data_IF_144190185387
#
_entry.id   IF_144190185387
#
_cell.length_a   1.000
_cell.length_b   1.000
_cell.length_c   1.000
_cell.angle_alpha   90.00
_cell.angle_beta   90.00
_cell.angle_gamma   90.00
#
_symmetry.space_group_name_H-M   'P 1'
#
loop_
_entity.id
_entity.type
_entity.pdbx_description
1 polymer ?
#
# COMPACT_ATOMS: atom_id res chain seq x y z
N UNK A 1 10.91 -31.35 -34.50
CA UNK A 1 12.30 -31.13 -33.97
C UNK A 1 12.34 -29.53 -33.85
N UNK A 2 11.91 -29.02 -33.29
CA UNK A 2 12.13 -27.47 -32.81
C UNK A 2 12.39 -27.03 -31.62
N UNK A 3 13.81 -27.24 -31.02
CA UNK A 3 13.82 -26.54 -29.64
C UNK A 3 13.71 -25.37 -29.64
N UNK A 4 13.17 -25.11 -28.43
CA UNK A 4 13.34 -23.71 -27.89
C UNK A 4 14.17 -23.30 -27.24
N UNK A 5 14.44 -21.58 -27.41
CA UNK A 5 15.42 -21.18 -26.64
C UNK A 5 15.30 -21.08 -25.04
N UNK A 6 15.33 -21.46 -23.99
CA UNK A 6 15.98 -21.59 -22.38
C UNK A 6 16.06 -19.87 -21.86
N UNK A 7 15.24 -19.00 -21.28
CA UNK A 7 15.45 -17.70 -20.54
C UNK A 7 15.83 -18.08 -19.09
N UNK A 8 17.05 -18.94 -19.07
CA UNK A 8 17.62 -18.47 -17.46
C UNK A 8 18.91 -17.77 -17.71
N UNK A 9 18.08 -16.34 -17.96
CA UNK A 9 19.11 -15.13 -17.47
C UNK A 9 19.16 -15.17 -15.69
N UNK A 10 20.19 -15.26 -15.33
CA UNK A 10 21.19 -14.93 -14.50
C UNK A 10 21.36 -13.73 -14.87
N UNK A 11 20.56 -12.87 -14.45
CA UNK A 11 20.66 -11.33 -14.95
C UNK A 11 20.92 -10.19 -13.76
N UNK A 12 22.09 -10.34 -12.70
CA UNK A 12 22.73 -9.41 -12.21
C UNK A 12 24.13 -9.88 -11.02
N UNK A 13 24.99 -9.79 -11.67
CA UNK A 13 26.70 -10.29 -11.09
C UNK A 13 26.60 -9.55 -9.91
N UNK A 14 26.00 -10.48 -8.79
CA UNK A 14 27.49 -10.55 -7.90
C UNK A 14 28.36 -11.82 -8.20
N UNK A 15 29.57 -11.18 -8.61
CA UNK A 15 30.36 -12.09 -8.96
C UNK A 15 31.17 -12.52 -8.15
N UNK A 16 31.41 -14.21 -7.64
CA UNK A 16 32.21 -14.87 -6.79
C UNK A 16 33.29 -13.91 -6.87
N UNK A 17 33.43 -12.84 -5.95
CA UNK A 17 35.00 -12.41 -5.28
C UNK A 17 35.67 -13.31 -4.89
N UNK A 18 36.60 -13.70 -4.27
CA UNK A 18 37.13 -14.62 -3.68
C UNK A 18 38.00 -13.68 -2.64
N UNK A 19 38.17 -14.68 -1.22
CA UNK A 19 38.69 -14.70 -0.02
C UNK A 19 39.68 -13.19 0.47
N UNK A 20 38.79 -11.96 0.57
CA UNK A 20 38.62 -10.82 1.48
C UNK A 20 37.32 -11.26 2.38
N UNK A 21 37.68 -11.49 3.60
CA UNK A 21 36.45 -12.30 4.10
C UNK A 21 35.40 -11.15 4.82
N UNK A 22 34.96 -10.08 3.57
CA UNK A 22 33.79 -9.41 3.54
C UNK A 22 32.86 -9.58 2.14
N UNK A 23 32.68 -10.89 1.98
CA UNK A 23 31.77 -10.95 0.72
C UNK A 23 30.57 -10.92 1.44
N UNK A 24 29.42 -10.51 0.61
CA UNK A 24 27.92 -10.58 1.09
C UNK A 24 27.38 -11.94 1.19
N UNK A 25 26.40 -11.75 1.90
CA UNK A 25 25.96 -13.73 2.31
C UNK A 25 24.87 -13.30 0.90
N UNK A 26 24.63 -14.88 -0.09
CA UNK A 26 23.86 -14.80 -1.12
C UNK A 26 22.69 -15.63 -0.32
N UNK A 27 21.44 -14.85 -0.73
CA UNK A 27 20.21 -15.68 0.09
C UNK A 27 20.04 -16.26 -0.67
N UNK A 28 18.83 -17.57 0.67
CA UNK A 28 18.41 -18.54 -0.38
C UNK A 28 17.44 -18.31 -0.91
N UNK A 29 16.34 -16.91 -0.41
CA UNK A 29 15.28 -16.70 -1.28
C UNK A 29 15.62 -15.36 -1.20
N UNK A 30 15.41 -14.58 -2.56
CA UNK A 30 15.59 -13.52 -2.91
C UNK A 30 14.24 -13.24 -3.59
N UNK A 31 13.52 -12.24 -3.18
CA UNK A 31 11.73 -11.53 -3.76
C UNK A 31 12.48 -10.19 -3.82
N UNK A 32 12.11 -9.60 -5.02
CA UNK A 32 12.80 -8.53 -5.76
C UNK A 32 11.42 -7.83 -6.39
N UNK A 33 10.71 -7.71 -5.99
CA UNK A 33 9.51 -7.35 -6.68
C UNK A 33 9.67 -5.74 -7.38
N UNK A 34 10.37 -5.09 -7.27
CA UNK A 34 11.01 -4.01 -8.24
C UNK A 34 11.23 -4.43 -9.59
N UNK A 35 12.05 -5.19 -9.71
CA UNK A 35 13.18 -5.67 -10.69
C UNK A 35 11.67 -6.81 -11.24
N UNK A 36 10.87 -8.12 -10.63
CA UNK A 36 10.16 -8.91 -10.77
C UNK A 36 11.67 -9.91 -10.72
N UNK A 37 12.35 -9.83 -9.76
CA UNK A 37 12.65 -11.07 -9.78
C UNK A 37 13.27 -12.15 -8.87
N UNK A 38 12.93 -13.12 -8.70
CA UNK A 38 12.36 -14.47 -7.79
C UNK A 38 13.49 -15.52 -7.70
N UNK A 39 14.22 -15.40 -6.48
CA UNK A 39 15.08 -16.92 -6.35
C UNK A 39 14.92 -17.42 -5.48
N UNK A 40 15.12 -18.69 -5.61
CA UNK A 40 14.65 -19.64 -4.54
C UNK A 40 13.29 -20.27 -4.34
N UNK A 41 12.42 -19.09 -4.53
CA UNK A 41 10.88 -19.59 -4.40
C UNK A 41 10.38 -18.49 -6.19
N UNK A 42 8.99 -19.19 -6.11
CA UNK A 42 7.92 -18.47 -7.48
C UNK A 42 7.18 -17.44 -6.91
N UNK A 43 6.77 -16.45 -7.53
CA UNK A 43 5.60 -15.69 -6.97
C UNK A 43 4.27 -17.04 -7.13
N UNK A 44 3.84 -17.57 -7.89
CA UNK A 44 3.18 -18.16 -7.51
C UNK A 44 3.07 -18.94 -6.27
N UNK A 45 4.17 -19.24 -6.08
CA UNK A 45 4.01 -20.14 -4.70
C UNK A 45 3.82 -19.29 -3.46
N UNK A 46 3.86 -18.46 -3.06
CA UNK A 46 3.93 -17.12 -2.34
C UNK A 46 2.23 -16.56 -2.70
N UNK A 47 1.68 -16.91 -4.23
CA UNK A 47 0.03 -16.21 -4.13
C UNK A 47 -1.28 -17.60 -4.09
N UNK A 48 -0.30 -18.24 -2.99
CA UNK A 48 -1.23 -19.63 -2.67
C UNK A 48 -2.96 -19.22 -2.43
N UNK A 49 -2.94 -18.17 -1.62
CA UNK A 49 -4.29 -17.45 -1.25
C UNK A 49 -4.96 -16.36 -2.09
N UNK A 50 -4.65 -16.60 -3.27
CA UNK A 50 -5.33 -16.04 -4.77
C UNK A 50 -7.01 -15.91 -4.57
N UNK A 51 -7.82 -16.25 -3.74
CA UNK A 51 -8.94 -15.82 -3.64
C UNK A 51 -9.52 -14.42 -3.44
N UNK A 52 -8.60 -13.88 -3.27
CA UNK A 52 -9.08 -12.46 -3.18
C UNK A 52 -8.09 -11.22 -3.97
N UNK A 53 -7.24 -11.61 -5.10
CA UNK A 53 -6.61 -10.23 -6.00
C UNK A 53 -7.85 -10.01 -6.52
N UNK A 54 -8.85 -8.73 -5.80
CA UNK A 54 -9.20 -7.89 -7.33
C UNK A 54 -8.57 -7.44 -7.94
N UNK A 55 -8.32 -6.59 -9.44
CA UNK A 55 -7.94 -5.85 -10.29
C UNK A 55 -7.66 -4.62 -9.38
N UNK A 56 -6.60 -4.46 -9.10
CA UNK A 56 -5.90 -3.15 -8.43
C UNK A 56 -6.24 -1.69 -8.96
N UNK A 57 -5.88 -0.51 -8.27
CA UNK A 57 -4.83 0.49 -8.55
C UNK A 57 -4.04 0.82 -7.63
N UNK A 58 -3.15 1.53 -8.15
CA UNK A 58 -1.73 1.86 -7.52
C UNK A 58 -1.41 3.30 -8.65
N UNK A 59 -0.52 4.13 -7.22
CA UNK A 59 -0.38 5.13 -8.11
C UNK A 59 1.47 5.13 -8.10
N UNK A 60 1.81 5.04 -9.24
CA UNK A 60 3.32 5.55 -9.47
C UNK A 60 3.82 6.30 -9.04
N UNK A 61 5.25 5.96 -8.40
CA UNK A 61 6.13 6.76 -7.53
C UNK A 61 6.72 7.87 -8.33
N UNK A 62 7.23 7.22 -9.47
CA UNK A 62 7.96 8.29 -10.73
C UNK A 62 7.12 9.19 -11.32
N UNK A 63 6.04 8.75 -11.62
CA UNK A 63 5.23 9.48 -12.71
C UNK A 63 3.63 10.04 -12.01
N UNK A 64 3.70 9.99 -11.18
CA UNK A 64 2.32 10.10 -9.87
C UNK A 64 0.92 9.66 -10.87
N UNK A 65 0.93 8.66 -11.60
CA UNK A 65 0.05 8.57 -13.21
C UNK A 65 -0.57 7.31 -12.12
N UNK A 66 -2.00 7.35 -12.56
CA UNK A 66 -2.51 5.81 -12.19
C UNK A 66 -2.78 4.96 -13.11
N UNK A 67 -2.63 3.78 -12.08
CA UNK A 67 -2.31 2.54 -12.95
C UNK A 67 -2.63 1.19 -12.55
N UNK A 68 -3.78 0.25 -13.46
CA UNK A 68 -4.56 -0.65 -13.39
C UNK A 68 -3.27 -1.85 -13.45
N UNK A 69 -3.68 -2.63 -12.61
CA UNK A 69 -3.52 -4.10 -11.90
C UNK A 69 -3.85 -4.91 -12.13
N UNK A 70 -3.81 -6.47 -13.05
CA UNK A 70 -4.47 -7.28 -13.55
C UNK A 70 -5.57 -7.97 -12.56
N UNK A 71 -6.09 -8.67 -12.73
CA UNK A 71 -6.96 -9.61 -11.65
C UNK A 71 -6.63 -10.71 -10.91
N UNK A 72 -6.55 -11.55 -10.18
CA UNK A 72 -6.68 -12.59 -9.81
C UNK A 72 -4.78 -12.83 -9.60
N UNK A 73 -4.48 -11.73 -9.58
CA UNK A 73 -2.33 -11.55 -9.53
C UNK A 73 -2.13 -10.81 -7.94
N UNK A 74 -1.34 -11.01 -7.03
CA UNK A 74 -0.32 -10.19 -6.58
C UNK A 74 -0.28 -9.37 -7.09
N UNK A 75 -0.29 -7.48 -6.64
CA UNK A 75 -0.61 -6.46 -7.44
C UNK A 75 0.81 -5.85 -6.88
N UNK A 76 1.85 -6.59 -7.96
CA UNK A 76 3.05 -6.20 -8.07
C UNK A 76 2.91 -5.15 -9.00
N UNK A 77 3.98 -3.98 -8.74
CA UNK A 77 3.92 -2.22 -9.55
C UNK A 77 5.59 -2.48 -9.37
N UNK A 78 5.78 -1.11 -10.53
CA UNK A 78 7.17 -0.94 -10.25
C UNK A 78 7.96 -0.14 -9.25
N UNK A 79 6.77 0.35 -8.11
CA UNK A 79 7.03 0.66 -6.72
C UNK A 79 7.63 -0.80 -5.87
N UNK A 80 6.79 -1.65 -5.84
CA UNK A 80 6.96 -2.89 -5.24
C UNK A 80 5.90 -3.87 -5.38
N UNK A 81 5.52 -4.62 -4.15
CA UNK A 81 4.63 -5.32 -3.55
C UNK A 81 3.65 -4.66 -2.90
N UNK A 82 2.37 -4.04 -3.82
CA UNK A 82 0.96 -3.18 -2.94
C UNK A 82 1.05 -4.15 -1.68
N UNK A 83 0.53 -3.84 -0.36
CA UNK A 83 0.08 -4.47 0.39
C UNK A 83 -1.40 -3.56 0.87
N UNK A 84 -2.44 -3.53 0.73
CA UNK A 84 -3.49 -2.77 1.33
C UNK A 84 -4.45 -3.77 1.81
N UNK A 85 -5.52 -3.11 2.82
CA UNK A 85 -6.67 -3.51 3.74
C UNK A 85 -7.23 -3.12 2.69
N UNK A 86 -8.68 -4.54 3.17
CA UNK A 86 -9.85 -4.55 2.82
C UNK A 86 -10.84 -2.76 2.28
N UNK A 87 -10.75 -2.81 1.25
CA UNK A 87 -11.42 -1.14 1.17
C UNK A 87 -12.89 -1.45 0.51
N UNK A 88 -14.61 -0.74 1.10
CA UNK A 88 -15.53 -0.69 0.23
C UNK A 88 -15.68 0.78 0.00
N UNK A 89 -15.51 1.33 -1.11
CA UNK A 89 -16.10 2.33 -1.51
C UNK A 89 -17.31 2.54 -1.87
N UNK A 90 -17.83 3.50 -1.02
CA UNK A 90 -19.81 3.50 -1.61
C UNK A 90 -20.14 4.45 -2.10
N UNK A 91 -19.49 5.64 -2.41
CA UNK A 91 -18.86 6.55 -3.96
C UNK A 91 -19.60 5.57 -5.00
N UNK A 92 -20.38 6.08 -5.95
CA UNK A 92 -20.76 5.43 -7.36
C UNK A 92 -20.57 6.91 -8.41
N UNK A 93 -20.26 6.07 -9.62
CA UNK A 93 -19.33 6.41 -10.81
C UNK A 93 -18.49 7.61 -10.68
N UNK A 94 -17.33 7.15 -9.79
CA UNK A 94 -16.65 8.04 -8.84
C UNK A 94 -15.52 9.03 -9.63
N UNK A 95 -15.53 8.53 -11.24
CA UNK A 95 -14.82 9.54 -12.22
C UNK A 95 -15.64 10.14 -12.98
N UNK A 96 -17.01 9.71 -12.80
CA UNK A 96 -18.34 10.24 -13.68
C UNK A 96 -19.27 11.26 -13.35
N UNK A 97 -18.97 12.34 -12.70
CA UNK A 97 -20.01 13.52 -12.09
C UNK A 97 -20.90 13.48 -13.45
N UNK A 98 -20.92 13.53 -14.97
CA UNK A 98 -21.51 13.99 -15.75
C UNK A 98 -22.84 12.59 -15.59
N UNK A 99 -22.69 11.58 -14.77
CA UNK A 99 -23.98 10.90 -14.68
C UNK A 99 -25.26 11.33 -14.18
N UNK A 100 -26.05 10.89 -14.18
CA UNK A 100 -27.64 11.43 -13.27
C UNK A 100 -27.32 10.66 -12.08
N UNK A 101 -26.42 10.08 -11.35
CA UNK A 101 -26.19 9.66 -10.27
C UNK A 101 -25.95 10.56 -9.16
N UNK A 102 -24.81 11.86 -9.85
CA UNK A 102 -24.85 13.07 -9.42
C UNK A 102 -26.10 13.96 -9.45
N UNK A 103 -26.30 14.58 -8.45
CA UNK A 103 -27.21 15.88 -8.70
C UNK A 103 -26.28 17.09 -8.83
N UNK A 104 -26.76 18.27 -9.39
CA UNK A 104 -25.68 18.87 -9.91
C UNK A 104 -26.72 21.01 -9.87
N UNK A 105 -26.33 21.57 -8.84
CA UNK A 105 -27.01 22.74 -8.85
C UNK A 105 -26.08 23.75 -8.86
N UNK A 106 -26.27 24.94 -9.91
CA UNK A 106 -25.02 25.97 -9.96
C UNK A 106 -23.91 25.62 -10.51
N UNK A 107 -23.99 24.18 -11.28
CA UNK A 107 -22.39 23.38 -11.68
C UNK A 107 -23.09 22.56 -13.20
N UNK A 108 -22.37 22.87 -13.72
CA UNK A 108 -21.94 21.83 -15.28
C UNK A 108 -20.93 20.71 -15.67
N UNK A 109 -21.49 20.06 -15.90
CA UNK A 109 -19.95 18.78 -15.66
C UNK A 109 -19.85 18.35 -17.25
N UNK A 110 -18.84 17.71 -17.39
CA UNK A 110 -18.59 17.08 -19.15
C UNK A 110 -17.69 16.34 -18.91
N UNK A 111 -17.03 15.25 -19.72
CA UNK A 111 -16.36 14.43 -19.52
C UNK A 111 -14.73 14.88 -19.88
N UNK A 112 -13.32 14.82 -19.32
CA UNK A 112 -12.36 15.37 -19.43
C UNK A 112 -11.36 14.26 -18.91
N UNK A 113 -10.13 14.82 -19.89
CA UNK A 113 -8.72 14.30 -19.06
C UNK A 113 -8.39 13.49 -17.92
N UNK A 114 -8.40 11.67 -17.19
CA UNK A 114 -8.69 11.75 -16.06
C UNK A 114 -7.09 11.60 -15.56
N UNK A 115 -6.69 11.62 -14.30
CA UNK A 115 -5.41 11.11 -13.69
C UNK A 115 -4.53 10.48 -13.90
N UNK A 116 -4.56 9.51 -14.61
CA UNK A 116 -4.41 8.09 -15.56
C UNK A 116 -3.94 8.83 -16.82
N UNK A 117 -4.40 9.95 -17.18
CA UNK A 117 -4.10 9.83 -18.99
C UNK A 117 -4.95 9.87 -20.14
N UNK A 118 -5.82 9.08 -19.32
CA UNK A 118 -7.10 8.77 -20.47
C UNK A 118 -8.26 9.66 -20.39
N UNK A 119 -8.54 9.56 -22.05
CA UNK A 119 -9.53 10.59 -22.14
C UNK A 119 -10.77 9.96 -22.10
N UNK A 120 -11.91 10.96 -21.09
CA UNK A 120 -13.02 11.17 -20.91
C UNK A 120 -12.71 9.62 -19.49
N UNK A 121 -11.48 10.43 -18.74
CA UNK A 121 -11.76 9.33 -17.51
C UNK A 121 -11.93 9.88 -16.37
N UNK A 122 -12.29 11.25 -16.25
CA UNK A 122 -12.69 12.55 -15.38
C UNK A 122 -13.31 13.36 -15.37
N UNK A 123 -14.16 14.15 -14.54
CA UNK A 123 -14.96 15.36 -15.13
C UNK A 123 -14.73 16.76 -14.45
N UNK A 124 -14.87 17.37 -15.56
CA UNK A 124 -14.81 19.34 -15.55
C UNK A 124 -16.12 19.53 -15.22
N UNK A 125 -15.94 19.96 -13.91
CA UNK A 125 -17.05 20.56 -13.59
C UNK A 125 -16.61 22.74 -13.35
N UNK A 126 -17.87 22.72 -14.42
CA UNK A 126 -17.92 24.49 -14.43
C UNK A 126 -19.00 25.04 -13.72
N UNK A 127 -18.57 25.73 -12.62
CA UNK A 127 -19.02 26.22 -11.69
C UNK A 127 -19.96 27.59 -12.06
N UNK A 128 -21.67 27.26 -12.00
CA UNK A 128 -22.54 28.45 -12.81
C UNK A 128 -22.90 29.18 -11.64
N UNK A 129 -22.98 28.90 -10.45
CA UNK A 129 -23.51 29.95 -9.66
C UNK A 129 -22.88 29.98 -8.35
N UNK A 130 -22.35 31.23 -8.05
CA UNK A 130 -21.53 30.98 -6.26
C UNK A 130 -22.32 30.06 -5.54
N UNK A 131 -21.91 29.12 -4.41
CA UNK A 131 -22.11 28.22 -3.62
C UNK A 131 -22.92 27.25 -4.84
N UNK A 132 -22.16 26.81 -5.85
CA UNK A 132 -22.45 25.67 -6.99
C UNK A 132 -22.48 24.33 -6.14
N UNK A 133 -23.35 23.23 -6.37
CA UNK A 133 -23.35 22.13 -5.50
C UNK A 133 -23.64 21.12 -6.27
N UNK A 134 -22.46 19.87 -5.29
CA UNK A 134 -22.60 18.68 -6.70
C UNK A 134 -22.82 17.27 -5.30
N UNK A 135 -23.70 16.82 -5.14
CA UNK A 135 -23.89 15.66 -4.41
C UNK A 135 -24.73 14.29 -4.59
N UNK A 136 -24.25 13.97 -4.05
CA UNK A 136 -24.56 11.76 -4.68
C UNK A 136 -25.37 11.63 -3.25
N UNK A 137 -26.79 10.73 -3.71
CA UNK A 137 -27.45 10.73 -2.53
C UNK A 137 -26.60 9.44 -1.91
N UNK A 138 -27.21 8.96 -0.46
CA UNK A 138 -26.26 8.02 0.04
C UNK A 138 -26.82 6.48 -0.87
N UNK A 139 -26.02 5.75 -1.21
CA UNK A 139 -25.83 4.36 -1.89
C UNK A 139 -26.18 3.64 -0.68
N UNK A 140 -25.90 3.65 0.63
CA UNK A 140 -26.18 2.43 1.70
C UNK A 140 -26.14 3.22 2.94
N UNK A 141 -26.72 2.41 3.60
CA UNK A 141 -26.16 2.41 5.06
C UNK A 141 -25.41 1.59 5.72
N UNK A 142 -24.50 2.65 5.83
CA UNK A 142 -22.90 2.62 6.51
C UNK A 142 -22.81 2.90 8.09
N UNK A 143 -22.52 2.12 8.53
CA UNK A 143 -22.66 2.73 10.17
C UNK A 143 -20.92 1.99 10.21
N UNK A 144 -20.62 3.28 10.43
CA UNK A 144 -18.91 3.46 10.87
C UNK A 144 -18.05 4.52 10.66
N UNK A 145 -16.73 4.18 10.64
CA UNK A 145 -15.69 4.99 9.90
C UNK A 145 -15.64 5.54 8.70
N UNK A 146 -15.58 6.40 8.15
CA UNK A 146 -15.73 6.45 6.36
C UNK A 146 -14.74 7.73 6.50
N UNK A 147 -13.74 7.99 5.29
CA UNK A 147 -13.12 9.12 5.14
C UNK A 147 -13.21 9.04 3.35
N UNK A 148 -13.42 10.71 3.18
CA UNK A 148 -13.53 11.10 1.88
C UNK A 148 -12.42 11.40 1.35
N UNK A 149 -12.17 11.51 -0.01
CA UNK A 149 -10.80 12.33 -0.59
C UNK A 149 -11.16 12.66 -2.56
N UNK A 150 -10.88 13.16 -3.14
CA UNK A 150 -11.05 12.93 -4.47
C UNK A 150 -9.40 13.40 -4.58
N UNK A 151 -9.32 13.41 -6.02
CA UNK A 151 -8.36 13.55 -7.22
C UNK A 151 -8.99 15.03 -7.97
N UNK A 152 -8.50 16.01 -7.58
CA UNK A 152 -8.32 17.71 -8.16
C UNK A 152 -7.24 18.29 -8.68
N UNK A 153 -7.76 18.61 -9.82
CA UNK A 153 -7.18 19.33 -10.60
C UNK A 153 -8.02 21.10 -10.88
N UNK A 154 -7.15 22.26 -10.80
CA UNK A 154 -7.89 23.28 -11.03
C UNK A 154 -7.57 23.60 -12.25
N UNK A 155 -8.35 23.95 -13.34
CA UNK A 155 -8.19 24.44 -14.39
C UNK A 155 -7.79 25.68 -14.52
N UNK A 156 -8.90 26.93 -13.83
CA UNK A 156 -9.00 28.16 -13.83
C UNK A 156 -10.04 28.13 -12.65
N UNK A 157 -9.91 30.07 -12.53
CA UNK A 157 -10.43 30.52 -11.39
C UNK A 157 -9.50 30.25 -9.67
N UNK A 158 -9.86 31.28 -8.87
CA UNK A 158 -9.68 31.27 -7.52
C UNK A 158 -10.04 30.34 -6.43
N UNK A 159 -11.53 30.40 -6.29
CA UNK A 159 -12.42 30.05 -5.28
C UNK A 159 -11.64 28.51 -4.78
N UNK A 160 -12.22 28.49 -3.86
CA UNK A 160 -12.18 26.89 -3.06
C UNK A 160 -13.08 26.16 -3.42
N UNK A 161 -12.92 24.72 -3.08
CA UNK A 161 -13.51 23.53 -3.37
C UNK A 161 -13.78 22.92 -2.28
N UNK A 162 -15.12 22.86 -1.48
CA UNK A 162 -15.09 22.15 -0.23
C UNK A 162 -15.70 20.79 -0.08
N UNK A 163 -15.87 19.49 0.37
CA UNK A 163 -16.20 18.36 0.44
C UNK A 163 -16.66 17.87 1.59
N UNK A 164 -17.85 17.32 1.37
CA UNK A 164 -18.60 16.74 2.97
C UNK A 164 -18.76 15.41 2.11
N UNK A 165 -19.14 14.61 3.58
CA UNK A 165 -18.99 13.35 3.28
C UNK A 165 -20.27 12.67 4.35
N UNK A 166 -21.22 13.76 4.58
CA UNK A 166 -21.91 13.92 5.84
C UNK A 166 -23.15 14.49 5.88
N UNK A 167 -23.53 14.55 4.12
CA UNK A 167 -24.92 15.21 3.55
C UNK A 167 -24.85 16.55 4.12
N UNK A 168 -24.06 16.94 3.65
CA UNK A 168 -23.52 18.48 3.40
C UNK A 168 -24.15 18.73 5.09
N UNK A 169 -23.74 18.14 6.28
CA UNK A 169 -23.52 18.98 8.03
C UNK A 169 -22.31 19.56 8.24
N UNK A 170 -21.42 18.98 7.27
CA UNK A 170 -19.70 19.65 8.02
C UNK A 170 -19.14 19.79 6.21
N UNK A 171 -18.48 20.57 6.13
CA UNK A 171 -17.92 21.31 4.55
C UNK A 171 -16.69 21.62 5.18
N UNK A 172 -15.67 20.46 4.62
CA UNK A 172 -13.67 20.81 4.81
C UNK A 172 -13.45 21.19 3.29
N UNK A 173 -13.24 22.72 3.60
CA UNK A 173 -12.19 23.26 2.48
C UNK A 173 -11.27 22.36 1.93
N UNK A 174 -10.86 22.05 0.73
CA UNK A 174 -9.87 21.49 0.17
C UNK A 174 -8.40 21.86 -0.05
N UNK A 175 -7.62 21.98 0.72
CA UNK A 175 -6.46 22.98 0.77
C UNK A 175 -5.34 22.15 -0.49
N UNK A 176 -4.36 23.48 -0.73
CA UNK A 176 -3.27 22.41 -1.93
C UNK A 176 -3.95 22.59 -3.10
N UNK A 177 -5.09 23.24 -3.77
CA UNK A 177 -5.33 22.53 -4.99
C UNK A 177 -4.02 23.23 -5.98
N UNK A 178 -4.10 22.59 -7.16
CA UNK A 178 -2.95 23.51 -8.22
C UNK A 178 -3.46 22.88 -9.66
N UNK A 179 -2.65 23.66 -10.86
CA UNK A 179 -2.89 23.04 -12.12
C UNK A 179 -2.48 21.51 -12.85
N UNK A 180 -1.99 20.73 -11.12
CA UNK A 180 -2.18 19.27 -11.81
C UNK A 180 -2.74 18.73 -10.47
N UNK A 181 -2.96 17.03 -10.96
CA UNK A 181 -4.18 16.52 -10.10
C UNK A 181 -3.30 16.34 -8.83
N UNK A 182 -4.10 16.35 -7.96
CA UNK A 182 -3.40 16.21 -6.57
C UNK A 182 -4.84 14.96 -5.77
N UNK A 183 -4.51 14.15 -4.77
CA UNK A 183 -5.47 13.51 -3.84
C UNK A 183 -5.65 14.39 -2.53
N UNK A 184 -6.82 14.72 -2.72
CA UNK A 184 -6.76 15.60 -1.33
C UNK A 184 -7.80 14.63 -0.50
N UNK A 185 -7.52 14.10 0.84
CA UNK A 185 -8.13 13.96 1.69
C UNK A 185 -8.87 14.83 2.76
N UNK A 186 -10.28 14.30 3.29
CA UNK A 186 -10.65 15.06 4.14
C UNK A 186 -10.67 14.24 5.82
N UNK A 187 -10.62 14.63 6.69
CA UNK A 187 -10.54 13.90 7.70
C UNK A 187 -12.00 12.72 8.00
N UNK A 188 -11.71 11.48 8.64
CA UNK A 188 -12.25 10.58 8.92
C UNK A 188 -13.71 10.69 9.84
N UNK A 189 -14.68 10.13 9.72
CA UNK A 189 -16.13 10.85 10.57
C UNK A 189 -16.81 9.65 10.51
N UNK A 190 -16.93 8.70 11.66
CA UNK A 190 -18.09 8.46 12.05
C UNK A 190 -19.67 8.42 11.73
N UNK A 191 -20.19 7.71 10.43
CA UNK A 191 -21.40 8.18 9.87
C UNK A 191 -22.89 7.28 9.78
N UNK A 192 -23.40 6.94 10.11
CA UNK A 192 -24.79 6.16 9.74
C UNK A 192 -25.66 5.97 7.92
N UNK A 193 -25.17 7.20 7.61
CA UNK A 193 -25.45 7.67 6.13
C UNK A 193 -24.92 8.35 5.42
N UNK A 194 -23.35 7.85 5.15
CA UNK A 194 -22.75 8.71 4.18
C UNK A 194 -23.02 9.29 3.07
N UNK A 195 -22.95 10.44 2.67
CA UNK A 195 -23.35 11.22 1.69
C UNK A 195 -21.67 12.10 1.13
N UNK A 196 -21.27 11.83 0.08
CA UNK A 196 -20.49 12.53 -0.68
C UNK A 196 -21.47 13.97 -1.75
N UNK A 197 -20.52 15.20 -1.50
CA UNK A 197 -20.82 15.96 -2.09
C UNK A 197 -19.49 17.07 -2.06
N UNK A 198 -20.25 17.83 -3.27
CA UNK A 198 -18.79 19.19 -2.98
C UNK A 198 -19.40 20.56 -3.27
N UNK A 199 -18.83 21.62 -2.74
CA UNK A 199 -19.14 22.61 -2.94
C UNK A 199 -18.20 23.65 -3.53
N UNK A 200 -18.43 24.38 -4.51
CA UNK A 200 -18.00 25.61 -5.00
C UNK A 200 -17.87 26.89 -5.06
N UNK A 201 -17.09 27.59 -4.21
CA UNK A 201 -17.07 29.31 -4.29
C UNK A 201 -17.70 29.96 -4.99
N UNK A 202 -16.93 30.18 -6.14
CA UNK A 202 -17.52 31.58 -7.19
C UNK A 202 -17.79 30.56 -8.55
N UNK A 203 -18.99 31.63 -8.97
CA UNK A 203 -18.94 30.81 -10.18
C UNK A 203 -17.99 31.10 -11.57
N UNK A 204 -17.88 30.85 -12.05
CA UNK A 204 -16.67 31.14 -13.32
C UNK A 204 -15.69 29.73 -13.17
N UNK A 205 -15.42 29.55 -12.19
CA UNK A 205 -14.46 28.49 -11.77
C UNK A 205 -14.80 26.86 -12.07
N UNK A 206 -13.35 27.20 -12.73
CA UNK A 206 -13.46 25.34 -13.20
C UNK A 206 -12.21 24.52 -12.66
N UNK A 207 -12.42 23.28 -12.31
CA UNK A 207 -11.73 21.91 -11.46
C UNK A 207 -11.98 20.72 -12.70
N UNK A 208 -11.42 19.95 -12.22
CA UNK A 208 -11.44 18.42 -13.12
C UNK A 208 -11.56 17.84 -11.68
N UNK A 209 -12.32 16.78 -11.34
CA UNK A 209 -12.52 16.09 -10.15
C UNK A 209 -12.18 14.63 -10.81
N UNK A 210 -11.31 13.82 -10.11
CA UNK A 210 -11.36 12.14 -10.92
C UNK A 210 -11.68 11.26 -9.05
N UNK A 211 -11.43 10.06 -9.26
CA UNK A 211 -11.50 9.47 -8.35
C UNK A 211 -12.32 9.71 -6.99
N UNK A 212 -13.30 10.39 -7.11
CA UNK A 212 -14.19 10.46 -6.23
C UNK A 212 -14.58 9.33 -4.86
N UNK A 213 -13.83 9.18 -3.89
CA UNK A 213 -13.48 8.53 -2.46
C UNK A 213 -14.14 8.75 -1.39
N UNK A 214 -14.68 7.71 -0.98
CA UNK A 214 -16.11 7.82 0.11
C UNK A 214 -16.08 6.21 0.69
N UNK A 215 -14.94 5.88 1.36
CA UNK A 215 -14.06 4.57 1.73
C UNK A 215 -14.32 4.14 3.12
N UNK A 216 -15.05 3.30 3.21
CA UNK A 216 -14.66 2.69 4.73
C UNK A 216 -13.37 2.46 5.84
N UNK A 217 -13.52 2.86 7.08
CA UNK A 217 -12.05 3.13 7.53
C UNK A 217 -12.16 4.13 7.94
N UNK A 218 -11.10 4.55 9.00
CA UNK A 218 -10.53 5.67 9.43
C UNK A 218 -8.98 6.24 8.60
N UNK A 219 -9.04 5.32 7.80
CA UNK A 219 -7.50 6.24 6.79
C UNK A 219 -8.06 5.75 5.05
N UNK A 220 -7.21 6.44 4.39
CA UNK A 220 -7.12 6.39 2.97
C UNK A 220 -7.11 5.11 2.31
N UNK A 221 -7.32 4.50 1.70
CA UNK A 221 -6.76 3.19 1.37
C UNK A 221 -6.27 3.61 -0.55
N UNK A 222 -6.41 2.31 -1.15
CA UNK A 222 -5.92 2.59 -2.61
C UNK A 222 -7.06 3.13 -3.12
N UNK A 223 -7.04 3.65 -4.32
CA UNK A 223 -8.44 4.00 -5.28
C UNK A 223 -9.10 3.16 -6.01
N UNK A 224 -10.54 3.08 -5.79
CA UNK A 224 -11.30 2.18 -5.83
C UNK A 224 -12.26 2.24 -6.71
N UNK A 225 -12.40 1.07 -8.26
CA UNK A 225 -13.01 1.95 -9.13
C UNK A 225 -14.94 1.63 -8.67
N UNK A 226 -15.79 2.39 -8.80
CA UNK A 226 -16.98 2.01 -8.80
C UNK A 226 -17.85 2.90 -9.57
N UNK A 227 -19.23 1.89 -10.12
CA UNK A 227 -19.62 2.56 -11.77
C UNK A 227 -21.44 2.64 -10.77
N UNK A 228 -21.98 1.41 -11.13
CA UNK A 228 -23.24 0.89 -10.81
C UNK A 228 -23.30 0.98 -9.44
N UNK A 229 -22.51 0.24 -8.75
CA UNK A 229 -22.53 -0.35 -7.15
C UNK A 229 -21.44 0.41 -6.79
N UNK A 230 -21.96 -0.17 -5.47
CA UNK A 230 -20.06 -0.17 -4.17
C UNK A 230 -19.48 -1.11 -4.25
N UNK A 231 -18.11 -0.98 -4.40
CA UNK A 231 -16.84 -1.81 -4.69
C UNK A 231 -16.20 -1.87 -3.56
N UNK A 232 -15.86 -2.95 -3.19
CA UNK A 232 -15.04 -3.83 -2.02
C UNK A 232 -13.73 -4.33 -3.10
N UNK A 233 -12.84 -3.87 -2.88
CA UNK A 233 -11.52 -4.19 -3.17
C UNK A 233 -11.26 -4.81 -1.97
N UNK A 234 -10.80 -6.17 -1.70
CA UNK A 234 -9.76 -7.42 -0.89
C UNK A 234 -8.69 -7.14 -0.25
N UNK A 235 -8.56 -7.17 0.90
CA UNK A 235 -7.34 -6.88 1.03
C UNK A 235 -6.36 -7.62 0.04
N UNK A 236 -5.39 -7.03 -0.43
CA UNK A 236 -4.12 -7.31 -0.95
C UNK A 236 -2.58 -7.63 -0.31
N UNK A 237 -2.39 -9.37 -0.69
CA UNK A 237 -1.38 -9.42 0.67
C UNK A 237 -0.41 -10.77 -0.65
N UNK A 238 0.81 -10.77 -0.11
CA UNK A 238 1.63 -12.30 -0.33
C UNK A 238 1.20 -13.51 1.44
N UNK A 239 1.19 -14.21 0.71
CA UNK A 239 1.00 -15.47 1.80
C UNK A 239 1.54 -16.53 1.36
N UNK A 240 2.61 -17.45 2.25
CA UNK A 240 2.84 -18.53 1.60
C UNK A 240 2.00 -19.72 2.97
N UNK A 241 1.21 -19.67 2.34
CA UNK A 241 0.27 -20.94 2.89
C UNK A 241 0.51 -22.46 2.72
N UNK A 242 1.02 -23.35 4.04
CA UNK A 242 1.65 -24.32 3.37
C UNK A 242 2.34 -24.98 2.73
N UNK A 243 3.33 -24.02 1.76
CA UNK A 243 3.87 -24.12 1.03
C UNK A 243 5.48 -23.98 1.30
N UNK A 244 6.35 -25.08 1.01
CA UNK A 244 7.32 -25.18 0.96
C UNK A 244 7.92 -23.57 -0.16
N UNK A 245 9.05 -23.47 -0.55
CA UNK A 245 10.33 -23.85 0.64
C UNK A 245 10.56 -22.66 2.18
N UNK A 246 10.19 -21.71 2.12
CA UNK A 246 10.32 -20.51 2.89
C UNK A 246 9.79 -20.61 3.77
N UNK A 247 8.80 -20.91 3.84
CA UNK A 247 8.01 -21.84 5.23
C UNK A 247 9.17 -22.72 6.23
N UNK A 248 9.35 -23.37 5.12
CA UNK A 248 10.35 -24.97 6.01
C UNK A 248 11.40 -24.49 6.44
N UNK A 249 11.62 -23.27 5.85
CA UNK A 249 13.21 -22.57 6.08
C UNK A 249 13.44 -22.27 7.28
N UNK A 250 12.19 -20.73 7.45
CA UNK A 250 11.75 -20.58 8.42
C UNK A 250 12.04 -21.33 9.84
N UNK A 251 10.57 -22.29 9.70
CA UNK A 251 10.65 -23.52 10.84
C UNK A 251 12.48 -23.87 11.36
N UNK A 252 12.89 -24.31 10.34
CA UNK A 252 14.23 -24.41 10.84
C UNK A 252 15.22 -23.43 11.77
N UNK A 253 14.35 -22.44 12.30
CA UNK A 253 14.38 -21.93 13.68
C UNK A 253 15.60 -20.85 13.74
N UNK A 254 16.98 -21.24 12.84
CA UNK A 254 17.99 -20.22 12.00
C UNK A 254 17.99 -19.67 11.09
N UNK A 255 17.80 -18.27 11.05
CA UNK A 255 17.73 -17.72 9.30
C UNK A 255 18.01 -16.04 10.00
N UNK A 256 18.20 -15.21 8.77
CA UNK A 256 18.29 -13.98 8.64
C UNK A 256 17.36 -13.51 7.70
N UNK A 257 16.55 -11.89 7.31
CA UNK A 257 15.86 -11.60 7.03
C UNK A 257 16.27 -10.46 6.68
N UNK A 258 16.18 -10.00 5.23
CA UNK A 258 16.23 -8.09 4.90
C UNK A 258 14.90 -7.84 4.31
N UNK A 259 14.43 -6.51 4.97
CA UNK A 259 12.96 -6.38 4.32
C UNK A 259 13.82 -5.25 3.75
N UNK A 260 13.06 -4.49 3.17
CA UNK A 260 12.77 -3.22 2.23
C UNK A 260 11.41 -3.16 1.76
N UNK A 261 11.38 -1.55 2.35
CA UNK A 261 9.75 -1.15 2.21
C UNK A 261 9.38 0.17 2.79
N UNK A 262 7.80 0.70 2.38
CA UNK A 262 7.70 1.80 2.99
C UNK A 262 6.03 1.12 3.82
N UNK A 263 6.03 1.98 4.62
CA UNK A 263 4.65 1.82 5.21
C UNK A 263 4.07 3.15 5.80
N UNK A 264 3.02 2.76 5.58
CA UNK A 264 2.56 4.52 6.18
C UNK A 264 1.26 4.31 7.18
N UNK A 265 0.78 2.93 7.69
CA UNK A 265 0.51 2.50 8.96
C UNK A 265 1.03 2.47 10.19
N UNK A 266 0.38 3.81 11.29
CA UNK A 266 1.47 3.38 12.58
C UNK A 266 0.42 2.63 13.23
N UNK A 267 0.80 1.64 14.50
CA UNK A 267 0.05 1.48 15.43
C UNK A 267 0.32 -0.30 15.44
N UNK A 268 1.42 -1.22 16.24
CA UNK A 268 1.85 -2.31 15.89
C UNK A 268 1.59 -3.25 14.30
N UNK A 269 2.31 -3.11 13.54
CA UNK A 269 2.33 -3.57 12.21
C UNK A 269 3.31 -4.09 12.31
N UNK A 270 3.30 -5.36 11.48
CA UNK A 270 4.29 -6.37 11.10
C UNK A 270 5.22 -5.92 9.36
N UNK A 271 6.22 -6.38 9.50
CA UNK A 271 7.08 -5.99 8.44
C UNK A 271 6.61 -7.78 7.64
N UNK A 272 6.23 -8.71 8.37
CA UNK A 272 6.44 -10.09 7.84
C UNK A 272 5.67 -10.97 9.40
N UNK A 273 4.83 -11.71 8.65
CA UNK A 273 3.74 -12.42 10.28
C UNK A 273 3.84 -13.76 9.85
N UNK A 274 3.65 -14.44 11.03
CA UNK A 274 3.31 -15.88 10.76
C UNK A 274 2.46 -16.23 11.95
N UNK A 275 1.09 -17.00 11.41
CA UNK A 275 -0.07 -17.35 12.46
C UNK A 275 -0.44 -16.57 13.14
N UNK A 276 -0.47 -15.22 12.43
CA UNK A 276 -1.07 -13.72 12.93
C UNK A 276 -0.68 -13.32 14.51
N UNK A 277 1.06 -13.84 14.63
CA UNK A 277 1.78 -13.21 15.21
C UNK A 277 2.92 -12.31 14.69
N UNK A 278 2.91 -11.30 14.89
CA UNK A 278 4.12 -9.94 14.52
C UNK A 278 5.62 -10.73 14.78
N UNK A 279 6.42 -11.17 13.63
CA UNK A 279 7.73 -11.76 13.60
C UNK A 279 8.53 -9.98 14.11
N UNK A 280 8.57 -9.60 13.27
CA UNK A 280 8.86 -8.50 13.12
C UNK A 280 7.48 -7.33 13.36
N UNK A 281 7.45 -6.63 14.28
CA UNK A 281 6.38 -5.31 14.91
C UNK A 281 7.00 -3.86 14.72
N UNK A 282 6.03 -3.21 13.52
CA UNK A 282 6.26 -1.68 14.12
C UNK A 282 5.41 -0.99 14.80
N UNK A 283 5.47 -0.42 15.79
CA UNK A 283 4.62 0.30 16.77
C UNK A 283 4.30 2.06 16.11
N UNK A 284 3.38 2.36 17.09
CA UNK A 284 2.57 3.59 15.87
C UNK A 284 3.63 5.30 16.27
N UNK A 285 4.62 4.92 17.54
CA UNK A 285 5.60 5.91 17.84
C UNK A 285 7.47 5.58 16.92
N UNK A 286 6.91 4.71 15.73
CA UNK A 286 8.08 3.96 15.03
C UNK A 286 9.42 3.30 15.77
N UNK A 287 8.88 2.93 16.62
CA UNK A 287 9.79 1.71 17.91
C UNK A 287 9.41 0.52 16.87
N UNK A 288 10.75 -0.56 16.20
CA UNK A 288 10.76 -1.18 15.96
C UNK A 288 10.99 -2.87 17.26
N UNK A 289 10.51 -3.97 17.00
CA UNK A 289 10.49 -5.12 17.42
C UNK A 289 10.90 -6.38 17.00
N UNK A 290 11.93 -7.37 17.10
CA UNK A 290 12.42 -8.79 17.05
C UNK A 290 12.60 -9.38 18.22
N UNK A 291 11.40 -10.16 18.74
CA UNK A 291 11.29 -10.74 20.16
C UNK A 291 11.78 -9.65 21.03
N UNK A 292 13.05 -9.69 22.12
CA UNK A 292 13.58 -8.56 22.92
C UNK A 292 14.41 -7.75 22.42
N UNK A 293 14.19 -7.79 20.89
CA UNK A 293 15.81 -6.97 20.45
C UNK A 293 14.92 -5.63 20.13
N UNK A 294 14.98 -4.25 20.65
CA UNK A 294 13.89 -3.45 20.22
C UNK A 294 14.81 -2.20 19.78
N UNK A 295 14.45 -1.65 18.58
CA UNK A 295 15.19 -0.24 18.45
C UNK A 295 13.75 0.99 18.76
N UNK A 296 14.58 1.97 19.55
CA UNK A 296 13.71 3.24 20.29
C UNK A 296 13.01 3.74 19.68
N UNK A 297 11.85 4.10 19.89
CA UNK A 297 10.78 5.45 18.84
C UNK A 297 11.55 6.11 18.35
N UNK A 298 11.05 6.58 17.25
CA UNK A 298 11.50 7.37 16.19
C UNK A 298 12.64 6.75 14.79
N UNK A 299 12.79 5.36 15.31
CA UNK A 299 13.63 4.74 14.40
C UNK A 299 13.30 4.38 12.90
N UNK A 300 11.91 3.64 12.85
CA UNK A 300 11.56 3.77 11.53
C UNK A 300 10.51 4.79 11.42
N UNK A 301 10.79 5.29 9.72
CA UNK A 301 10.16 6.59 9.29
C UNK A 301 8.82 5.71 8.65
N UNK A 302 7.94 6.25 8.72
CA UNK A 302 6.70 5.75 8.35
C UNK A 302 6.58 6.68 7.00
N UNK A 303 6.43 6.41 5.71
CA UNK A 303 6.03 7.29 4.17
C UNK A 303 7.49 7.22 4.31
N UNK A 304 8.49 6.56 5.01
CA UNK A 304 9.90 6.75 3.96
C UNK A 304 10.08 5.52 3.96
N UNK A 305 10.88 4.96 2.81
CA UNK A 305 11.07 3.85 2.26
C UNK A 305 12.54 3.62 3.80
N UNK A 306 12.36 2.38 4.24
CA UNK A 306 13.06 1.79 5.34
C UNK A 306 13.69 0.20 4.99
N UNK A 307 15.13 0.04 5.08
CA UNK A 307 15.23 -1.52 5.30
C UNK A 307 16.00 -2.10 6.32
N UNK A 308 15.45 -3.04 6.87
CA UNK A 308 15.09 -3.71 8.10
C UNK A 308 15.92 -5.08 7.78
N UNK A 309 17.02 -5.52 8.51
CA UNK A 309 17.37 -6.94 8.78
C UNK A 309 17.36 -7.11 9.76
N UNK A 310 17.07 -8.38 10.31
CA UNK A 310 16.62 -8.86 11.39
C UNK A 310 17.62 -10.58 11.09
N UNK A 311 18.11 -10.90 12.50
CA UNK A 311 18.60 -12.47 12.63
C UNK A 311 18.12 -13.42 13.68
N UNK A 312 18.17 -14.15 14.00
CA UNK A 312 18.11 -15.14 14.78
C UNK A 312 18.91 -16.39 14.34
N UNK A 313 20.10 -16.90 16.06
CA UNK A 313 20.41 -17.99 15.51
C UNK A 313 19.84 -19.42 16.73
N UNK A 314 20.94 -20.19 16.34
CA UNK A 314 20.23 -21.57 16.92
C UNK A 314 20.11 -21.66 18.51
N UNK A 315 20.33 -20.90 19.30
CA UNK A 315 20.43 -19.92 20.86
C UNK A 315 19.28 -18.96 21.19
N UNK A 316 19.03 -18.99 20.08
CA UNK A 316 17.69 -17.94 19.73
C UNK A 316 17.46 -16.51 20.32
N UNK A 317 18.77 -16.31 20.40
CA UNK A 317 18.97 -14.64 19.89
C UNK A 317 18.91 -14.18 18.71
N UNK A 318 18.14 -13.09 18.87
CA UNK A 318 17.70 -12.06 18.40
C UNK A 318 18.65 -10.72 17.70
N UNK A 319 18.77 -10.25 16.46
CA UNK A 319 19.44 -9.41 16.38
C UNK A 319 18.60 -8.06 15.25
N UNK A 320 18.39 -7.08 15.28
CA UNK A 320 18.16 -6.11 14.66
C UNK A 320 18.68 -4.78 13.88
N UNK A 321 18.65 -4.45 12.73
CA UNK A 321 19.11 -3.43 12.42
C UNK A 321 18.07 -2.71 11.78
N UNK A 322 18.11 -1.12 11.85
CA UNK A 322 17.48 -0.42 10.83
C UNK A 322 18.41 0.83 10.18
N UNK A 323 18.15 0.63 8.95
CA UNK A 323 19.01 1.50 7.99
C UNK A 323 20.49 2.09 8.17
N UNK A 324 20.99 0.35 8.51
CA UNK A 324 22.50 0.71 8.84
C UNK A 324 22.91 1.18 10.27
N UNK A 325 21.85 1.44 10.89
CA UNK A 325 22.08 1.71 12.09
C UNK A 325 22.71 1.03 13.42
N UNK A 326 22.11 1.66 14.69
CA UNK A 326 22.80 0.33 15.93
C UNK A 326 21.88 -0.98 15.57
N UNK A 327 22.90 -1.79 16.34
CA UNK A 327 22.35 -3.31 15.98
C UNK A 327 21.85 -3.16 17.64
N UNK A 328 20.52 -3.70 17.49
CA UNK A 328 19.83 -3.57 18.73
C UNK A 328 20.05 -5.69 18.74
N UNK A 329 19.82 -6.06 20.53
CA UNK A 329 20.25 -7.54 20.26
C UNK A 329 18.84 -7.78 21.63
N UNK A 330 18.61 -8.92 21.89
CA UNK A 330 17.69 -10.25 22.53
C UNK A 330 17.41 -10.97 22.10
N UNK A 331 16.33 -11.46 22.74
CA UNK A 331 15.78 -12.77 22.34
C UNK A 331 15.02 -13.16 21.51
N UNK A 332 14.92 -14.26 20.49
CA UNK A 332 13.21 -14.22 20.26
C UNK A 332 12.83 -15.97 20.65
N UNK A 333 11.77 -16.32 20.91
CA UNK A 333 11.60 -17.29 21.12
C UNK A 333 11.50 -18.59 19.96
N UNK A 334 11.46 -19.74 20.34
CA UNK A 334 11.64 -20.81 19.71
C UNK A 334 10.70 -20.75 18.40
N UNK A 335 11.35 -21.29 17.15
CA UNK A 335 11.16 -20.88 15.84
C UNK A 335 9.43 -21.30 15.97
N UNK A 336 8.36 -20.47 15.52
CA UNK A 336 7.04 -20.90 15.67
C UNK A 336 6.62 -22.77 14.93
N UNK A 337 5.68 -22.96 15.34
CA UNK A 337 5.32 -23.69 14.66
C UNK A 337 4.07 -23.19 13.46
N UNK A 338 5.13 -23.52 12.30
CA UNK A 338 3.78 -22.16 11.47
C UNK A 338 3.15 -22.85 10.69
N UNK A 339 1.91 -22.81 9.75
CA UNK A 339 1.19 -22.39 8.98
C UNK A 339 0.91 -21.65 7.76
N UNK A 340 1.23 -20.60 8.39
CA UNK A 340 1.21 -19.74 7.25
C UNK A 340 2.22 -18.64 7.53
N UNK A 341 2.94 -17.86 6.12
CA UNK A 341 3.63 -16.60 6.40
C UNK A 341 3.56 -15.68 5.88
N UNK A 342 2.80 -14.49 6.14
CA UNK A 342 2.35 -13.02 5.37
C UNK A 342 3.67 -11.92 5.28
N UNK A 343 3.51 -11.31 4.00
CA UNK A 343 3.83 -10.00 4.28
C UNK A 343 3.31 -8.63 4.35
N UNK A 344 3.67 -8.16 5.26
CA UNK A 344 2.95 -6.43 5.75
C UNK A 344 1.81 -6.77 6.71
N UNK A 345 1.14 -7.92 6.87
CA UNK A 345 -0.01 -8.05 7.59
C UNK A 345 0.19 -9.01 8.82
N UNK A 346 -1.21 -9.37 9.07
CA UNK A 346 -1.47 -10.24 10.42
C UNK A 346 -2.14 -11.27 10.18
N UNK A 347 -2.76 -11.46 8.58
CA UNK A 347 -3.97 -12.81 8.18
C UNK A 347 -5.27 -12.07 8.32
N UNK A 348 -5.40 -11.01 9.62
CA UNK A 348 -6.63 -10.47 9.45
C UNK A 348 -7.16 -9.21 9.38
N UNK A 349 -6.33 -8.37 8.29
CA UNK A 349 -6.89 -7.39 8.04
C UNK A 349 -6.65 -6.10 8.54
N UNK A 350 -6.76 -6.17 10.01
CA UNK A 350 -6.36 -4.76 11.00
C UNK A 350 -5.10 -4.49 11.33
N UNK A 351 -4.46 -5.14 10.78
CA UNK A 351 -2.77 -5.38 11.05
C UNK A 351 -2.25 -4.71 9.60
N UNK A 352 -2.69 -4.24 8.79
CA UNK A 352 -1.54 -4.20 7.28
C UNK A 352 -0.70 -2.89 7.51
N UNK A 353 0.79 -3.03 6.70
CA UNK A 353 1.69 -2.15 6.70
C UNK A 353 0.96 -0.77 5.77
N UNK A 354 -0.24 -1.06 4.92
CA UNK A 354 -0.96 0.03 4.20
C UNK A 354 0.22 0.87 3.43
N UNK A 355 0.95 -0.16 2.23
CA UNK A 355 1.93 0.30 2.01
C UNK A 355 2.62 -0.46 0.41
N UNK A 356 4.03 -0.65 0.43
CA UNK A 356 4.60 -1.16 -0.63
C UNK A 356 6.04 -2.06 0.34
N UNK A 357 5.81 -3.34 -0.48
CA UNK A 357 7.19 -4.09 -0.40
C UNK A 357 7.92 -4.18 -1.54
N UNK A 358 9.23 -3.51 -1.56
CA UNK A 358 9.70 -3.51 -2.45
C UNK A 358 10.98 -4.68 -2.53
N UNK A 359 11.14 -5.59 -1.98
CA UNK A 359 11.95 -6.39 -1.91
C UNK A 359 12.14 -7.28 0.01
N UNK A 360 12.19 -8.70 -0.19
CA UNK A 360 12.63 -9.40 0.77
C UNK A 360 13.32 -10.75 0.52
N UNK A 361 14.37 -10.95 1.13
CA UNK A 361 15.46 -11.69 1.12
C UNK A 361 16.10 -12.35 2.72
N UNK A 362 16.03 -13.72 2.19
CA UNK A 362 16.31 -14.39 3.07
C UNK A 362 17.43 -15.49 3.60
N UNK A 363 18.27 -15.46 4.48
CA UNK A 363 19.79 -16.15 4.45
C UNK A 363 19.81 -16.95 5.48
N UNK A 364 20.64 -17.87 5.70
CA UNK A 364 20.83 -18.55 7.14
C UNK A 364 21.75 -18.08 8.26
N UNK A 365 22.64 -16.69 7.87
CA UNK A 365 22.87 -16.17 9.34
C UNK A 365 23.73 -14.85 8.78
N UNK A 366 23.61 -13.35 9.21
CA UNK A 366 24.36 -12.19 9.26
C UNK A 366 25.74 -12.47 10.44
N UNK A 367 26.21 -12.15 9.68
CA UNK A 367 27.53 -11.05 10.10
C UNK A 367 27.22 -9.95 10.68
N UNK A 368 27.28 -9.39 11.76
CA UNK A 368 27.16 -7.92 12.30
C UNK A 368 27.37 -6.56 11.37
N UNK A 369 28.47 -6.84 10.87
CA UNK A 369 29.15 -6.25 9.58
C UNK A 369 28.20 -5.98 7.97
N UNK A 370 27.15 -7.29 8.14
CA UNK A 370 26.52 -7.71 7.34
C UNK A 370 24.98 -7.24 7.55
N UNK A 371 25.00 -6.80 8.43
CA UNK A 371 23.74 -6.25 8.89
C UNK A 371 23.54 -5.19 8.57
N UNK A 372 24.03 -4.48 9.09
CA UNK A 372 24.72 -2.76 9.01
C UNK A 372 24.81 -2.66 7.35
N UNK A 373 25.86 -3.63 6.50
CA UNK A 373 25.52 -3.08 5.12
C UNK A 373 24.17 -3.63 4.10
N UNK A 374 23.96 -4.22 4.36
CA UNK A 374 22.77 -4.96 3.34
C UNK A 374 21.58 -3.82 3.57
N UNK A 375 21.33 -3.76 5.81
CA UNK A 375 19.64 -2.80 5.59
C UNK A 375 20.68 -0.91 5.59
N UNK A 376 21.84 -0.67 5.15
CA UNK A 376 22.18 1.08 4.69
C UNK A 376 21.36 1.26 3.77
N UNK A 377 20.63 2.77 3.52
CA UNK A 377 20.10 2.70 2.99
C UNK A 377 20.90 3.18 1.77
#
# INVERSE_FOLDING_TARGET
>A
MFGLPSPFHIGRGLTKGAADGGGFPIPRFDLNFVSNAYSGDTLANMAAEAGNFVGGIYEREDSGLIVAVAANAPQVSPNGLEVWPSRKNLALQVRDITSGTWTKTGVTATRTLGRNGGANQASRCTVTANGGIVTQAAAVQAIGDVIGAVDLFKVSGSGTVEMSIDGQANWVVLGGITGAYKRIPIPPQNLANPQVAFRFSNAGDVFDLDWVTMQTGNWLGPRVTSVASAVNTPQNRLTCLNKPPIRDFIKGGVYAVLWEGKMSAAGGRGLFVSDNNFNCSVNADGSVGWGTAAAPAGTFKFDAYQKVAISRDVAGNARLCINGGTIYRGAAASSPIITHFDWGTNGAGVFNMRGVLRRTAFYDTFADSQMVALSAN
#
